data_IF_133203299041
#
_entry.id   IF_133203299041
#
_cell.length_a   1.000
_cell.length_b   1.000
_cell.length_c   1.000
_cell.angle_alpha   90.00
_cell.angle_beta   90.00
_cell.angle_gamma   90.00
#
_symmetry.space_group_name_H-M   'P 1'
#
loop_
_entity.id
_entity.type
_entity.pdbx_description
1 polymer ?
#
# COMPACT_ATOMS: atom_id res chain seq x y z
N UNK A 1 -4.73 -16.85 0.11
CA UNK A 1 -3.72 -16.84 -0.69
C UNK A 1 -3.67 -15.06 -2.22
N UNK A 2 -5.03 -16.32 -2.86
CA UNK A 2 -5.59 -15.63 -3.72
C UNK A 2 -5.67 -14.01 -3.61
N UNK A 3 -6.41 -13.98 -3.00
CA UNK A 3 -6.64 -12.61 -2.62
C UNK A 3 -5.52 -11.37 -2.58
N UNK A 4 -4.80 -11.81 -1.56
CA UNK A 4 -3.38 -11.23 -1.66
C UNK A 4 -2.33 -11.23 -2.66
N UNK A 5 -2.50 -12.11 -3.38
CA UNK A 5 -1.46 -11.94 -4.53
C UNK A 5 -2.34 -10.84 -5.67
N UNK A 6 -4.10 -11.02 -6.28
CA UNK A 6 -4.64 -9.95 -6.78
C UNK A 6 -4.30 -8.65 -6.14
N UNK A 7 -4.12 -8.28 -4.94
CA UNK A 7 -4.30 -6.94 -4.28
C UNK A 7 -2.65 -6.66 -4.49
N UNK A 8 -1.62 -7.44 -4.12
CA UNK A 8 -0.22 -6.95 -4.56
C UNK A 8 -0.06 -6.56 -6.25
N UNK A 9 -0.86 -7.80 -7.01
CA UNK A 9 -0.69 -7.40 -8.52
C UNK A 9 -1.82 -5.56 -8.93
N UNK A 10 -2.64 -5.97 -8.31
CA UNK A 10 -3.33 -4.67 -8.73
C UNK A 10 -2.46 -3.49 -8.04
N UNK A 11 -2.02 -3.59 -6.96
CA UNK A 11 -1.17 -2.03 -6.84
C UNK A 11 0.23 -1.96 -7.81
N UNK A 12 1.06 -3.23 -7.74
CA UNK A 12 2.39 -3.16 -9.07
C UNK A 12 1.71 -2.55 -10.53
N UNK A 13 0.48 -2.99 -11.16
CA UNK A 13 -0.10 -2.33 -12.02
C UNK A 13 -0.24 -0.43 -12.15
N UNK A 14 -0.77 -0.28 -10.63
CA UNK A 14 -1.05 1.00 -10.23
C UNK A 14 0.35 1.69 -10.35
N UNK A 15 1.12 0.72 -9.55
CA UNK A 15 2.69 1.90 -9.41
C UNK A 15 3.48 2.14 -11.08
N UNK A 16 2.93 0.92 -11.71
CA UNK A 16 3.60 1.04 -13.60
C UNK A 16 2.91 2.29 -13.88
N UNK A 17 1.63 2.13 -14.03
CA UNK A 17 1.19 3.55 -14.49
C UNK A 17 1.41 5.00 -13.53
N UNK A 18 1.46 4.99 -12.40
CA UNK A 18 1.68 5.95 -11.99
C UNK A 18 3.20 6.28 -12.22
N UNK A 19 4.01 5.79 -12.11
CA UNK A 19 4.98 5.62 -12.92
C UNK A 19 5.40 6.18 -14.59
N UNK A 20 4.94 5.51 -15.04
CA UNK A 20 4.39 5.98 -16.31
C UNK A 20 4.10 7.32 -16.95
N UNK A 21 2.54 7.96 -16.10
CA UNK A 21 2.25 8.69 -16.11
C UNK A 21 3.31 10.61 -15.26
N UNK A 22 4.13 9.70 -14.62
CA UNK A 22 4.96 10.85 -14.16
C UNK A 22 6.12 11.29 -15.08
N UNK A 23 6.67 9.94 -15.82
CA UNK A 23 7.38 10.46 -17.03
C UNK A 23 7.14 10.91 -17.64
N UNK A 24 5.97 10.69 -18.56
CA UNK A 24 5.61 11.63 -19.29
C UNK A 24 5.35 12.88 -19.20
N UNK A 25 4.52 13.29 -17.91
CA UNK A 25 4.49 14.78 -17.35
C UNK A 25 6.03 15.22 -17.04
N UNK A 26 6.99 14.67 -16.54
CA UNK A 26 8.36 15.45 -16.56
C UNK A 26 9.03 15.18 -17.85
N UNK A 27 9.23 14.61 -19.19
CA UNK A 27 9.76 14.70 -20.25
C UNK A 27 11.04 13.51 -19.94
N UNK A 28 10.76 12.76 -19.08
CA UNK A 28 12.26 11.97 -18.48
C UNK A 28 12.73 10.88 -20.17
N UNK A 29 13.37 11.34 -20.07
CA UNK A 29 13.97 10.26 -21.34
C UNK A 29 15.80 9.85 -21.11
N UNK A 30 16.16 10.10 -19.93
CA UNK A 30 17.63 9.30 -19.06
C UNK A 30 16.65 8.32 -18.36
N UNK A 31 17.42 6.66 -18.84
CA UNK A 31 17.00 5.92 -17.82
C UNK A 31 17.06 6.02 -16.24
N UNK A 32 18.28 6.59 -15.73
CA UNK A 32 18.88 6.83 -14.50
C UNK A 32 17.45 7.64 -13.82
N UNK A 33 17.08 8.81 -14.73
CA UNK A 33 15.55 9.72 -13.69
C UNK A 33 14.75 8.86 -14.29
N UNK A 34 14.42 8.00 -15.08
CA UNK A 34 13.47 7.04 -15.10
C UNK A 34 13.15 6.22 -13.90
N UNK A 35 14.20 5.98 -13.49
CA UNK A 35 14.89 4.56 -12.77
C UNK A 35 14.54 5.28 -11.26
N UNK A 36 14.95 6.38 -11.25
CA UNK A 36 14.28 7.26 -9.45
C UNK A 36 13.07 7.60 -9.48
N UNK A 37 12.31 7.64 -10.33
CA UNK A 37 10.98 7.87 -10.46
C UNK A 37 9.83 6.82 -10.26
N UNK A 38 10.71 5.64 -10.99
CA UNK A 38 9.98 4.17 -10.49
C UNK A 38 10.43 3.95 -8.81
N UNK A 39 11.49 4.54 -8.42
CA UNK A 39 11.77 4.12 -6.91
C UNK A 39 11.08 5.01 -5.91
N UNK A 40 11.09 6.36 -6.29
CA UNK A 40 10.27 7.28 -5.32
C UNK A 40 8.65 6.69 -5.52
N UNK A 41 8.21 6.14 -6.40
CA UNK A 41 6.80 6.00 -6.38
C UNK A 41 6.40 4.15 -5.31
N UNK A 42 8.09 3.88 -5.51
CA UNK A 42 7.61 2.34 -4.65
C UNK A 42 7.71 3.00 -3.22
N UNK A 43 9.18 3.63 -3.04
CA UNK A 43 9.09 4.40 -1.75
C UNK A 43 7.99 4.97 -1.01
N UNK A 44 7.19 6.00 -1.40
CA UNK A 44 5.86 6.66 -1.64
C UNK A 44 4.56 5.56 -1.19
N UNK A 45 4.62 4.59 -1.94
CA UNK A 45 3.73 3.70 -1.54
C UNK A 45 3.79 2.54 -0.34
N UNK A 46 5.12 2.33 -0.16
CA UNK A 46 5.89 2.05 1.53
C UNK A 46 5.37 2.71 2.25
N UNK A 47 5.60 3.90 2.23
CA UNK A 47 5.14 4.76 3.25
C UNK A 47 4.07 5.06 3.79
N UNK A 48 3.23 5.56 2.14
CA UNK A 48 1.29 5.45 2.37
C UNK A 48 1.13 4.19 3.40
N UNK A 49 1.64 2.95 3.21
CA UNK A 49 1.44 1.48 3.84
C UNK A 49 1.65 1.91 4.81
N UNK A 50 2.74 2.27 5.19
CA UNK A 50 3.36 2.31 6.96
C UNK A 50 2.55 3.33 7.60
N UNK A 51 2.13 4.60 7.22
CA UNK A 51 1.28 5.61 7.82
C UNK A 51 -0.23 4.88 8.01
N UNK A 52 -0.60 3.95 6.83
CA UNK A 52 -1.72 3.71 6.81
C UNK A 52 -1.69 1.93 8.30
N UNK A 53 -0.69 1.35 8.11
CA UNK A 53 -0.48 0.75 9.42
C UNK A 53 -0.46 1.21 10.58
N UNK A 54 0.13 2.28 10.95
CA UNK A 54 0.53 3.10 12.05
C UNK A 54 -1.10 3.69 12.85
N UNK A 55 -1.48 4.43 11.34
CA UNK A 55 -2.80 5.20 11.89
C UNK A 55 -4.34 3.88 12.22
N UNK A 56 -4.07 2.73 11.68
CA UNK A 56 -4.54 1.42 11.87
C UNK A 56 -4.47 1.00 13.62
N UNK A 57 -3.44 1.02 14.09
CA UNK A 57 -2.87 0.36 15.49
C UNK A 57 -3.90 0.75 16.30
N UNK A 58 -4.38 -0.40 17.32
CA UNK A 58 -5.63 -0.12 18.24
C UNK A 58 -4.88 0.95 19.31
N UNK A 59 -5.58 2.10 19.16
CA UNK A 59 -4.69 3.23 20.30
C UNK A 59 -4.91 4.76 19.65
N UNK A 60 -4.54 4.85 18.92
CA UNK A 60 -4.48 6.48 18.15
C UNK A 60 -5.65 7.24 18.59
N UNK A 61 -6.88 6.86 17.67
CA UNK A 61 -8.06 8.02 17.86
C UNK A 61 -9.32 7.26 17.39
N UNK A 62 -9.46 5.73 17.17
CA UNK A 62 -10.80 5.19 17.31
C UNK A 62 -11.52 4.82 18.09
N UNK A 63 -11.04 4.35 19.63
CA UNK A 63 -11.25 3.99 20.71
C UNK A 63 -12.28 4.52 21.29
N UNK A 64 -12.35 5.84 21.69
CA UNK A 64 -12.82 6.77 22.94
C UNK A 64 -14.50 7.08 22.31
N UNK A 65 -14.77 7.68 20.77
CA UNK A 65 -15.75 7.82 20.26
C UNK A 65 -16.80 6.25 19.78
N UNK A 66 -16.05 4.91 19.36
CA UNK A 66 -16.87 3.99 19.74
C UNK A 66 -17.13 3.28 20.87
N UNK A 67 -15.76 3.18 21.88
CA UNK A 67 -16.07 2.56 22.83
C UNK A 67 -17.50 3.26 23.93
N UNK A 68 -17.87 4.84 23.30
CA UNK A 68 -19.21 5.59 23.66
C UNK A 68 -20.46 4.55 23.09
N UNK A 69 -20.18 4.34 21.70
CA UNK A 69 -21.99 4.37 21.06
C UNK A 69 -21.64 2.52 21.46
N UNK A 70 -20.88 1.57 21.90
CA UNK A 70 -20.29 0.43 21.62
C UNK A 70 -21.52 -0.23 23.37
N UNK A 71 -21.16 0.93 23.96
CA UNK A 71 -21.65 0.78 25.48
C UNK A 71 -23.54 -0.14 25.31
N UNK A 72 -24.02 1.35 24.13
CA UNK A 72 -25.49 1.18 24.08
C UNK A 72 -25.81 0.00 23.03
N UNK A 73 -25.10 -0.32 22.33
CA UNK A 73 -25.51 -1.65 21.24
C UNK A 73 -24.20 -2.78 21.50
N UNK A 74 -24.24 -3.60 22.23
CA UNK A 74 -23.74 -5.19 22.18
C UNK A 74 -23.80 -5.94 21.10
N UNK A 75 -24.95 -6.20 20.51
CA UNK A 75 -24.70 -6.51 19.01
C UNK A 75 -23.94 -6.22 17.66
N UNK A 76 -23.80 -4.80 17.95
CA UNK A 76 -22.71 -4.28 16.47
C UNK A 76 -21.47 -4.37 16.87
N UNK A 77 -20.79 -4.76 18.22
CA UNK A 77 -19.45 -4.95 18.62
C UNK A 77 -19.50 -6.70 18.14
N UNK A 78 -19.67 -7.47 18.44
CA UNK A 78 -19.94 -8.73 18.02
C UNK A 78 -19.79 -9.18 16.65
N UNK A 79 -20.40 -8.09 15.38
CA UNK A 79 -20.41 -7.92 14.33
C UNK A 79 -18.97 -7.27 13.91
N UNK A 80 -18.38 -6.28 14.28
CA UNK A 80 -17.31 -5.42 13.99
C UNK A 80 -16.08 -6.41 14.33
N UNK A 81 -16.22 -7.09 15.91
CA UNK A 81 -15.33 -7.80 15.98
C UNK A 81 -15.00 -9.40 14.75
N UNK A 82 -16.48 -9.62 14.49
CA UNK A 82 -16.58 -10.85 13.63
C UNK A 82 -15.79 -10.82 12.00
N UNK A 83 -16.31 -9.09 11.60
CA UNK A 83 -15.73 -8.55 10.33
C UNK A 83 -14.30 -8.65 10.35
N UNK A 84 -13.90 -7.82 11.67
CA UNK A 84 -11.93 -7.65 12.28
C UNK A 84 -11.35 -9.58 11.88
N UNK A 85 -11.73 -10.44 11.86
CA UNK A 85 -11.34 -12.00 11.87
C UNK A 85 -11.24 -11.97 10.63
N UNK A 86 -12.23 -11.22 10.07
CA UNK A 86 -11.76 -11.71 8.19
C UNK A 86 -10.85 -10.87 7.03
N UNK A 87 -10.69 -9.97 8.28
CA UNK A 87 -9.69 -8.75 7.66
C UNK A 87 -8.23 -9.10 7.36
N UNK A 88 -7.84 -10.46 7.52
CA UNK A 88 -6.40 -10.76 7.65
C UNK A 88 -4.91 -10.61 7.40
N UNK A 89 -5.01 -9.30 6.52
CA UNK A 89 -3.88 -8.53 6.06
C UNK A 89 -4.56 -6.71 5.79
N UNK A 90 -3.61 -6.38 6.90
CA UNK A 90 -4.00 -4.61 6.96
C UNK A 90 -3.88 -4.24 5.67
N UNK A 91 -4.48 -3.29 5.08
CA UNK A 91 -4.31 -2.66 3.95
C UNK A 91 -2.78 -1.72 4.17
N UNK A 92 -2.37 -1.47 5.08
CA UNK A 92 -1.41 -0.74 5.49
C UNK A 92 -0.03 -1.96 5.07
N UNK A 93 -0.31 -2.84 5.40
CA UNK A 93 0.88 -4.14 5.16
C UNK A 93 0.70 -4.61 3.90
N UNK A 94 -0.01 -4.34 3.08
CA UNK A 94 -0.60 -4.80 1.35
C UNK A 94 0.16 -3.10 0.54
N UNK A 95 0.12 -1.83 1.03
CA UNK A 95 0.72 -0.92 0.67
C UNK A 95 2.45 -1.32 0.68
N UNK A 96 2.69 -1.26 1.69
CA UNK A 96 4.25 -1.94 2.02
C UNK A 96 5.04 -2.71 1.36
N UNK A 97 3.93 -3.89 1.02
CA UNK A 97 5.03 -5.19 0.51
C UNK A 97 4.49 -4.68 -0.96
N UNK A 98 3.63 -4.03 -1.24
CA UNK A 98 3.63 -3.64 -2.80
C UNK A 98 4.14 -2.39 -3.22
N UNK A 99 5.28 -1.67 -2.36
CA UNK A 99 6.38 -0.83 -2.25
C UNK A 99 7.33 -1.42 -2.76
N UNK A 100 7.67 -2.62 -1.69
CA UNK A 100 9.05 -3.12 -1.55
C UNK A 100 9.00 -4.29 -3.04
N UNK A 101 7.71 -4.73 -3.69
CA UNK A 101 7.98 -5.38 -4.44
C UNK A 101 8.27 -4.65 -5.60
N UNK A 102 7.71 -3.28 -5.63
CA UNK A 102 7.71 -2.74 -6.95
C UNK A 102 8.98 -2.20 -6.70
N UNK A 103 9.75 -1.91 -6.03
CA UNK A 103 11.26 -1.41 -5.84
C UNK A 103 12.46 -2.49 -6.37
N UNK A 104 11.85 -3.61 -6.33
CA UNK A 104 12.40 -4.81 -6.66
C UNK A 104 11.85 -5.25 -7.84
N UNK A 105 11.18 -5.44 -9.02
CA UNK A 105 10.74 -5.16 -9.87
C UNK A 105 12.03 -3.75 -10.76
N UNK A 106 11.53 -2.15 -10.34
CA UNK A 106 12.61 -1.89 -10.97
C UNK A 106 13.69 -1.52 -10.54
N UNK A 107 14.50 -2.14 -9.72
CA UNK A 107 15.64 -2.85 -10.01
C UNK A 107 16.34 -4.03 -10.94
N UNK A 108 15.48 -4.67 -11.00
CA UNK A 108 15.69 -5.61 -11.78
C UNK A 108 14.90 -5.30 -13.01
N UNK A 109 13.97 -4.68 -13.51
CA UNK A 109 14.44 -3.94 -15.04
C UNK A 109 15.69 -2.70 -15.63
N UNK A 110 16.07 -2.00 -14.38
CA UNK A 110 17.02 -1.55 -14.69
C UNK A 110 18.31 -2.63 -15.05
N UNK A 111 18.63 -3.19 -14.48
CA UNK A 111 19.68 -4.62 -14.51
C UNK A 111 19.86 -5.30 -16.04
N UNK A 112 18.45 -5.48 -16.44
CA UNK A 112 18.09 -5.86 -17.77
C UNK A 112 18.17 -5.01 -18.58
N UNK A 113 17.91 -3.80 -18.53
CA UNK A 113 17.87 -2.53 -19.61
C UNK A 113 18.63 -1.48 -19.52
N UNK A 114 19.17 -0.99 -18.28
CA UNK A 114 19.83 -0.21 -18.14
C UNK A 114 21.63 0.08 -18.67
N UNK A 115 22.15 -1.25 -18.94
CA UNK A 115 23.46 -1.53 -19.42
C UNK A 115 23.61 -1.22 -21.35
#
# INVERSE_FOLDING_TARGET
MRHFAKGLAVLNILALVVTALAIWILDLRSAAAIFDVASYVGLGMGALGALMFFGSAPGVSASTGMAASAADQPSRIMDSLGGDKASSISTGALFVLGGVSWIGIAWLLAILFGG
#
